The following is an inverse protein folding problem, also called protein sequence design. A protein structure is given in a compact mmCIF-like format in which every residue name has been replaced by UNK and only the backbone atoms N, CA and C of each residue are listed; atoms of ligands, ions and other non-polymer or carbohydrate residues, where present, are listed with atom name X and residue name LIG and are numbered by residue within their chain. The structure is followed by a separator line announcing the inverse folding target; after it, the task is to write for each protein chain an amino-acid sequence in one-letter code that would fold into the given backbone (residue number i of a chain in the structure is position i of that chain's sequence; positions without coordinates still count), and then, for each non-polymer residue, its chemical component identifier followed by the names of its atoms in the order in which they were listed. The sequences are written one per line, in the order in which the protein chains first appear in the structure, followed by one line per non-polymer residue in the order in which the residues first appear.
data_IF_122565568456
#
_entry.id   IF_122565568456
#
_cell.length_a   1.000
_cell.length_b   1.000
_cell.length_c   1.000
_cell.angle_alpha   90.00
_cell.angle_beta   90.00
_cell.angle_gamma   90.00
#
_symmetry.space_group_name_H-M   'P 1'
#
loop_
_entity.id
_entity.type
_entity.pdbx_description
1 polymer ?
#
# COMPACT_ATOMS: atom_id res chain seq x y z
N UNK A 1 -9.18 3.17 24.06
CA UNK A 1 -8.39 2.02 24.12
C UNK A 1 -6.93 2.18 24.16
N UNK A 2 -6.82 1.53 25.70
CA UNK A 2 -5.62 2.01 25.94
C UNK A 2 -4.02 0.56 25.14
N UNK A 3 -4.66 -0.41 24.83
CA UNK A 3 -3.89 -0.96 24.06
C UNK A 3 -4.92 -2.00 23.07
N UNK A 4 -4.50 -2.71 22.20
CA UNK A 4 -5.08 -3.61 20.96
C UNK A 4 -4.10 -4.68 21.21
N UNK A 5 -4.41 -6.15 21.31
CA UNK A 5 -4.21 -7.78 21.50
C UNK A 5 -2.22 -6.97 22.23
N UNK A 6 -2.79 -6.44 22.77
CA UNK A 6 -1.03 -6.13 23.93
C UNK A 6 -0.16 -4.85 23.24
N UNK A 7 -0.29 -4.44 22.10
CA UNK A 7 0.14 -3.34 21.80
C UNK A 7 -0.83 -2.27 21.99
N UNK A 8 0.56 -1.26 22.73
CA UNK A 8 -0.03 0.19 23.21
C UNK A 8 -0.39 0.83 21.53
N UNK A 9 -2.11 1.48 22.03
CA UNK A 9 -2.44 2.09 21.05
C UNK A 9 -2.52 4.07 21.78
N UNK A 10 -2.51 5.14 20.13
CA UNK A 10 -2.60 6.18 20.26
C UNK A 10 -4.03 7.05 19.85
N UNK A 11 -4.14 7.85 20.65
CA UNK A 11 -5.73 8.53 20.88
C UNK A 11 -5.43 9.19 18.78
N UNK A 12 -4.40 9.78 18.38
CA UNK A 12 -3.45 10.58 17.11
C UNK A 12 -2.19 9.67 16.78
N UNK A 13 -1.95 9.47 15.89
CA UNK A 13 -0.91 10.04 15.41
C UNK A 13 0.15 10.42 15.88
N UNK A 14 -0.24 12.01 16.08
CA UNK A 14 0.74 12.71 16.96
C UNK A 14 1.40 12.42 18.13
N UNK A 15 0.62 11.58 18.94
CA UNK A 15 0.60 11.07 20.13
C UNK A 15 1.55 9.86 20.41
N UNK A 16 2.10 9.45 18.80
CA UNK A 16 2.76 8.11 19.16
C UNK A 16 4.33 8.66 18.64
N UNK A 17 5.27 8.31 19.69
CA UNK A 17 6.58 8.63 20.41
C UNK A 17 8.23 8.52 19.71
N UNK A 18 7.45 7.35 19.04
CA UNK A 18 8.54 6.85 18.01
C UNK A 18 8.51 7.17 16.68
N UNK A 19 9.43 7.30 15.91
CA UNK A 19 9.69 7.46 14.78
C UNK A 19 9.00 6.16 13.63
N UNK A 20 8.16 6.50 12.61
CA UNK A 20 7.31 6.11 11.63
C UNK A 20 7.99 5.98 10.49
N UNK A 21 7.99 4.81 9.42
CA UNK A 21 8.70 5.01 8.16
C UNK A 21 7.36 5.18 7.30
N UNK A 22 6.44 4.22 7.34
CA UNK A 22 5.42 3.56 6.99
C UNK A 22 4.00 3.46 8.11
N UNK A 23 3.04 4.00 7.10
CA UNK A 23 1.22 4.20 7.58
C UNK A 23 0.82 2.92 6.98
N UNK A 24 -0.18 2.33 7.65
CA UNK A 24 -1.68 1.52 7.31
C UNK A 24 -2.56 2.29 7.80
N UNK A 25 -3.40 3.19 6.77
CA UNK A 25 -4.70 3.50 7.13
C UNK A 25 -5.71 2.90 6.82
N UNK A 26 -6.52 2.67 7.46
CA UNK A 26 -7.48 1.83 7.69
C UNK A 26 -8.55 2.28 8.13
N UNK A 27 -9.26 3.44 7.90
CA UNK A 27 -10.21 4.46 8.49
C UNK A 27 -11.18 4.78 7.46
N UNK A 28 -12.51 5.13 8.00
CA UNK A 28 -13.44 5.62 7.07
C UNK A 28 -13.21 6.61 6.08
N UNK A 29 -13.26 6.70 4.40
CA UNK A 29 -12.99 7.38 3.73
C UNK A 29 -12.78 8.75 4.34
N UNK A 30 -13.32 9.37 4.79
CA UNK A 30 -13.84 11.27 4.75
C UNK A 30 -12.58 11.18 6.07
N UNK A 31 -12.17 10.47 7.05
CA UNK A 31 -11.52 10.85 7.91
C UNK A 31 -9.94 11.01 7.60
N UNK A 32 -9.39 9.68 6.18
CA UNK A 32 -8.67 9.88 5.44
C UNK A 32 -7.35 11.13 5.46
N UNK A 33 -8.00 12.18 5.04
CA UNK A 33 -7.40 13.32 4.36
C UNK A 33 -6.77 13.80 5.92
N UNK A 34 -7.39 14.22 6.69
CA UNK A 34 -7.08 14.71 8.39
C UNK A 34 -5.82 13.50 8.80
N UNK A 35 -6.02 12.39 8.69
CA UNK A 35 -5.16 10.74 9.06
C UNK A 35 -3.71 11.49 8.90
N UNK A 36 -3.66 11.55 6.96
CA UNK A 36 -2.38 11.82 5.97
C UNK A 36 -1.98 13.40 6.77
N UNK A 37 -2.31 14.02 6.87
CA UNK A 37 -2.13 15.25 7.52
C UNK A 37 -1.51 14.91 8.78
N UNK A 38 -2.06 14.25 9.71
CA UNK A 38 -0.94 14.09 10.98
C UNK A 38 -0.20 12.83 10.49
N UNK A 39 0.54 12.18 9.50
CA UNK A 39 1.29 11.46 8.68
C UNK A 39 2.31 12.63 8.62
N UNK A 40 1.93 13.73 7.93
CA UNK A 40 3.03 14.84 7.33
C UNK A 40 3.76 15.25 8.78
N UNK A 41 2.99 15.83 9.49
CA UNK A 41 2.55 16.61 10.59
C UNK A 41 4.30 15.63 11.72
N UNK A 42 4.28 14.45 11.70
CA UNK A 42 4.93 13.54 11.83
C UNK A 42 6.34 12.63 11.25
N UNK A 43 6.42 13.37 9.76
CA UNK A 43 7.36 12.89 9.20
C UNK A 43 7.39 11.80 8.25
N UNK A 44 6.28 11.37 8.88
CA UNK A 44 6.14 9.97 7.52
C UNK A 44 6.42 9.92 6.28
N UNK A 45 6.70 8.70 5.83
CA UNK A 45 7.40 9.09 4.17
C UNK A 45 6.47 7.79 3.68
N UNK A 46 6.05 7.10 3.91
CA UNK A 46 4.85 6.30 3.08
C UNK A 46 3.48 6.16 3.91
N UNK A 47 2.86 5.61 3.11
CA UNK A 47 1.25 5.42 3.68
C UNK A 47 1.16 4.74 2.52
N UNK A 48 0.00 3.47 2.89
CA UNK A 48 -0.87 2.61 2.44
C UNK A 48 -2.19 2.45 2.85
N UNK A 49 -2.89 3.08 1.94
CA UNK A 49 -4.48 3.36 1.95
C UNK A 49 -5.40 2.30 1.70
N UNK A 50 -5.57 1.33 2.72
CA UNK A 50 -6.58 0.24 2.21
C UNK A 50 -8.22 0.46 2.29
N UNK A 51 -8.55 1.70 2.98
CA UNK A 51 -9.76 2.17 2.82
C UNK A 51 -10.29 2.60 1.34
N UNK A 52 -11.59 2.10 1.24
CA UNK A 52 -12.36 2.12 0.08
C UNK A 52 -13.00 3.52 0.39
N UNK A 53 -14.00 3.94 -0.58
CA UNK A 53 -14.54 4.72 -0.73
C UNK A 53 -14.17 6.26 -1.19
N UNK A 54 -13.11 6.34 -2.75
CA UNK A 54 -12.69 7.30 -3.45
C UNK A 54 -12.75 7.20 -4.73
N UNK A 55 -12.21 7.86 -5.64
CA UNK A 55 -12.96 7.79 -7.01
C UNK A 55 -13.69 6.75 -7.53
N UNK A 56 -13.57 5.41 -7.19
CA UNK A 56 -14.72 4.16 -7.89
C UNK A 56 -16.04 4.47 -7.31
N UNK A 57 -16.46 5.27 -6.22
CA UNK A 57 -17.53 5.96 -5.85
C UNK A 57 -18.51 7.01 -6.43
N UNK A 58 -17.85 7.63 -7.12
CA UNK A 58 -17.66 8.66 -7.99
C UNK A 58 -17.31 9.99 -7.65
N UNK A 59 -17.90 11.00 -8.12
CA UNK A 59 -17.08 12.33 -8.71
C UNK A 59 -16.85 13.09 -7.09
N UNK A 60 -17.74 12.51 -5.94
CA UNK A 60 -17.67 13.12 -4.85
C UNK A 60 -16.57 12.26 -4.27
N UNK A 61 -16.59 10.85 -3.98
CA UNK A 61 -14.57 10.26 -3.74
C UNK A 61 -13.56 10.28 -4.74
N UNK A 62 -13.72 11.03 -6.39
CA UNK A 62 -12.51 11.20 -7.01
C UNK A 62 -12.07 12.80 -6.11
N UNK A 63 -13.32 13.52 -5.93
CA UNK A 63 -13.06 15.08 -4.88
C UNK A 63 -11.88 14.47 -3.88
N UNK A 64 -12.41 13.73 -2.94
CA UNK A 64 -11.75 13.46 -1.66
C UNK A 64 -10.10 12.65 -2.04
N UNK A 65 -10.35 12.24 -3.09
CA UNK A 65 -9.08 11.16 -3.73
C UNK A 65 -7.60 12.14 -3.89
N UNK A 66 -7.97 13.30 -4.51
CA UNK A 66 -7.38 14.17 -4.87
C UNK A 66 -7.04 15.21 -3.89
N UNK A 67 -7.65 15.70 -3.11
CA UNK A 67 -7.84 16.89 -1.75
C UNK A 67 -6.75 16.03 -0.64
N UNK A 68 -6.39 14.10 -0.91
CA UNK A 68 -6.13 13.41 -0.13
C UNK A 68 -4.38 13.57 -0.39
N UNK A 69 -4.43 13.26 -1.85
CA UNK A 69 -3.03 13.52 -2.97
C UNK A 69 -2.38 14.67 -2.42
N UNK A 70 -3.33 16.13 -3.01
CA UNK A 70 -2.96 16.86 -2.32
C UNK A 70 -1.80 17.42 -1.19
N UNK A 71 -2.40 16.77 -0.10
CA UNK A 71 -2.12 16.94 1.31
C UNK A 71 -0.72 16.09 1.52
N UNK A 72 -0.76 14.72 0.88
CA UNK A 72 0.39 14.11 0.96
C UNK A 72 1.86 14.89 0.39
N UNK A 73 1.39 15.54 -0.86
CA UNK A 73 2.40 15.92 -1.28
C UNK A 73 3.03 17.12 -1.25
N UNK A 74 1.99 17.96 0.10
CA UNK A 74 3.17 18.70 0.34
C UNK A 74 3.80 18.36 1.72
N UNK A 75 3.43 17.38 2.27
CA UNK A 75 4.39 16.44 3.34
C UNK A 75 5.99 15.43 2.70
N UNK A 76 5.55 15.37 1.32
CA UNK A 76 6.31 14.42 0.66
C UNK A 76 6.03 12.87 0.75
N UNK A 77 4.80 12.90 1.08
CA UNK A 77 4.42 11.83 1.49
C UNK A 77 3.73 10.69 -0.26
N UNK A 78 4.82 9.50 -0.02
CA UNK A 78 4.03 8.71 -1.32
C UNK A 78 3.48 7.65 -0.69
N UNK A 79 1.90 7.74 -1.57
CA UNK A 79 1.05 6.82 -1.18
C UNK A 79 0.52 5.97 -2.11
N UNK A 80 0.35 4.67 -1.61
CA UNK A 80 -0.18 3.58 -2.10
C UNK A 80 -1.43 3.20 -2.11
N UNK A 81 -2.23 2.93 -2.72
CA UNK A 81 -3.71 3.09 -3.18
C UNK A 81 -4.44 3.98 -3.40
N UNK A 82 -5.30 4.70 -2.88
CA UNK A 82 -6.53 3.91 -1.90
C UNK A 82 -7.66 2.81 -2.48
N UNK A 83 -8.33 2.18 -1.52
CA UNK A 83 -8.91 0.97 -2.48
C UNK A 83 -8.44 -0.47 -2.32
N UNK A 84 -6.59 -0.70 -1.77
CA UNK A 84 -6.15 -1.64 -1.88
C UNK A 84 -6.01 -2.83 -1.13
N UNK A 85 -5.10 -3.81 -1.61
CA UNK A 85 -5.01 -5.17 -0.13
C UNK A 85 -3.97 -4.84 0.41
N UNK A 86 -3.25 -3.79 -0.03
CA UNK A 86 -1.75 -3.50 0.73
C UNK A 86 -0.32 -3.90 -0.08
N UNK A 87 0.17 -3.85 0.76
CA UNK A 87 1.73 -4.43 0.31
C UNK A 87 2.84 -5.35 1.10
N UNK A 88 3.55 -6.18 0.71
CA UNK A 88 4.38 -7.50 1.32
C UNK A 88 5.42 -7.41 0.54
N UNK A 89 6.31 -7.14 1.64
CA UNK A 89 7.54 -7.57 1.63
C UNK A 89 8.54 -8.76 2.06
N UNK A 90 8.99 -9.88 1.25
CA UNK A 90 9.75 -10.72 2.36
C UNK A 90 10.82 -10.90 2.29
N UNK A 91 11.64 -9.98 2.13
CA UNK A 91 13.00 -9.76 2.43
C UNK A 91 13.17 -10.46 3.73
N UNK A 92 14.23 -11.26 3.88
CA UNK A 92 14.34 -11.48 5.42
C UNK A 92 15.31 -10.49 6.30
N UNK A 93 15.37 -9.46 5.94
CA UNK A 93 16.03 -8.03 6.95
C UNK A 93 14.63 -7.19 6.59
N UNK A 94 13.85 -7.24 5.69
CA UNK A 94 12.64 -5.99 6.08
C UNK A 94 10.88 -6.75 6.76
N UNK A 95 10.56 -8.16 6.29
CA UNK A 95 9.77 -8.60 6.54
C UNK A 95 8.46 -8.19 6.48
N UNK A 96 8.09 -7.17 5.47
CA UNK A 96 6.83 -6.44 5.78
C UNK A 96 5.62 -7.00 5.42
N UNK A 97 4.21 -7.02 6.32
CA UNK A 97 3.40 -7.02 5.38
C UNK A 97 2.55 -6.28 6.22
N UNK A 98 1.84 -5.00 4.80
CA UNK A 98 1.44 -4.08 5.39
C UNK A 98 -0.01 -3.91 4.70
N UNK A 99 -0.15 -5.49 4.42
CA UNK A 99 -1.98 -5.91 4.10
C UNK A 99 -2.99 -6.76 4.77
N UNK A 100 -3.66 -6.55 4.14
CA UNK A 100 -5.21 -7.61 4.79
C UNK A 100 -5.07 -9.03 4.54
N UNK A 101 -4.23 -9.25 3.57
CA UNK A 101 -3.93 -10.71 2.97
C UNK A 101 -3.64 -11.58 4.47
N UNK A 102 -4.03 -12.82 4.65
CA UNK A 102 -3.99 -14.10 4.82
C UNK A 102 -2.80 -14.61 5.06
N UNK A 103 -2.02 -14.06 5.99
CA UNK A 103 -0.70 -14.74 6.08
C UNK A 103 0.57 -14.01 5.30
N UNK A 104 1.63 -14.60 5.20
CA UNK A 104 2.89 -13.51 4.05
C UNK A 104 2.84 -14.87 3.78
N UNK A 105 3.26 -14.67 2.04
CA UNK A 105 3.65 -15.64 1.10
C UNK A 105 5.14 -16.00 1.25
N UNK A 106 5.72 -17.49 0.78
CA UNK A 106 7.10 -17.77 0.82
C UNK A 106 7.58 -16.89 0.49
N UNK A 107 9.00 -16.28 0.69
CA UNK A 107 9.98 -15.63 -0.04
C UNK A 107 10.28 -16.53 -1.45
N UNK A 108 10.74 -16.04 -2.11
CA UNK A 108 11.00 -16.03 -3.63
C UNK A 108 11.55 -14.79 -4.64
N UNK A 109 11.60 -14.77 -6.24
CA UNK A 109 11.69 -14.34 -6.77
C UNK A 109 11.05 -13.34 -7.98
N UNK A 110 9.76 -13.73 -7.58
CA UNK A 110 8.54 -13.00 -8.14
C UNK A 110 7.83 -11.31 -7.00
N UNK A 111 8.05 -10.66 -8.10
CA UNK A 111 7.70 -9.32 -7.71
C UNK A 111 6.26 -9.99 -8.53
N UNK A 112 4.52 -9.79 -7.81
CA UNK A 112 3.92 -9.25 -8.40
C UNK A 112 2.81 -8.16 -7.88
N UNK A 113 2.12 -7.04 -8.91
CA UNK A 113 1.78 -5.97 -9.01
C UNK A 113 0.54 -6.07 -9.60
N UNK A 114 -0.83 -5.80 -9.03
CA UNK A 114 -2.12 -6.13 -9.10
C UNK A 114 -2.81 -4.68 -8.89
N UNK A 115 -3.99 -4.47 -9.92
CA UNK A 115 -4.62 -3.10 -9.43
C UNK A 115 -5.77 -3.54 -9.12
N UNK A 116 -5.79 -5.23 -8.85
CA UNK A 116 -7.32 -6.46 -8.55
C UNK A 116 -6.77 -6.57 -7.17
N UNK A 117 -7.41 -6.18 -6.09
CA UNK A 117 -7.05 -6.69 -4.66
C UNK A 117 -7.53 -8.54 -4.63
N UNK A 118 -9.01 -8.45 -5.23
CA UNK A 118 -9.56 -9.65 -4.98
C UNK A 118 -8.28 -11.08 -6.07
N UNK A 119 -7.84 -10.61 -7.08
CA UNK A 119 -7.25 -11.33 -7.78
C UNK A 119 -5.48 -11.55 -7.33
N UNK A 120 -5.41 -10.51 -6.34
CA UNK A 120 -3.67 -10.57 -5.40
C UNK A 120 -4.15 -11.75 -4.40
N UNK A 121 -5.38 -12.00 -4.25
CA UNK A 121 -5.77 -12.64 -2.75
C UNK A 121 -5.48 -13.97 -3.37
N UNK A 122 -6.51 -13.97 -4.31
CA UNK A 122 -6.81 -15.41 -5.19
C UNK A 122 -5.48 -16.12 -5.39
N UNK A 123 -3.99 -14.74 -6.16
CA UNK A 123 -2.94 -15.44 -6.59
C UNK A 123 -2.01 -15.85 -5.41
N UNK A 124 -2.24 -15.23 -4.01
CA UNK A 124 -1.85 -15.57 -2.82
C UNK A 124 -2.43 -16.80 -2.23
N UNK A 125 -3.58 -17.11 -2.26
CA UNK A 125 -3.84 -18.30 -1.61
C UNK A 125 -3.27 -19.06 -2.55
N UNK A 126 -3.67 -19.55 -3.99
CA UNK A 126 -3.08 -20.41 -5.07
C UNK A 126 -1.69 -20.77 -4.73
N UNK A 127 -0.46 -19.61 -4.73
CA UNK A 127 0.82 -19.66 -4.11
C UNK A 127 1.08 -20.77 -2.66
N UNK A 128 0.09 -20.81 -1.70
CA UNK A 128 0.17 -21.90 -0.73
C UNK A 128 0.48 -23.14 -1.18
N UNK A 129 1.67 -23.97 -0.91
CA UNK A 129 1.61 -25.38 -1.35
C UNK A 129 2.20 -24.95 -2.76
N UNK A 130 2.74 -24.33 -3.82
CA UNK A 130 3.36 -24.52 -4.88
C UNK A 130 4.59 -24.52 -4.60
N UNK A 131 5.52 -24.20 -5.63
CA UNK A 131 6.95 -24.43 -5.34
C UNK A 131 7.44 -23.43 -5.83
N UNK A 132 6.94 -21.93 -5.88
CA UNK A 132 7.60 -20.94 -6.07
C UNK A 132 6.85 -19.57 -4.62
N UNK A 133 7.59 -18.69 -4.40
CA UNK A 133 7.62 -17.71 -3.51
C UNK A 133 8.03 -16.06 -4.66
N UNK A 134 6.97 -15.16 -3.66
CA UNK A 134 6.91 -13.58 -3.61
C UNK A 134 8.41 -13.23 -3.28
N UNK A 135 9.23 -12.26 -4.40
CA UNK A 135 10.02 -10.88 -3.79
C UNK A 135 8.77 -9.78 -2.88
N UNK A 136 8.08 -9.37 -3.65
CA UNK A 136 6.95 -8.23 -3.23
C UNK A 136 5.20 -9.04 -3.77
N UNK A 137 4.94 -8.32 -3.28
CA UNK A 137 3.09 -8.50 -3.33
C UNK A 137 2.80 -7.19 -3.24
N UNK A 138 2.29 -6.18 -4.40
CA UNK A 138 2.07 -5.17 -4.40
C UNK A 138 0.49 -4.96 -4.98
N UNK A 139 -0.55 -4.16 -4.00
CA UNK A 139 -1.90 -3.97 -4.75
C UNK A 139 -2.09 -2.36 -5.06
N UNK A 140 -2.21 -2.12 -5.87
CA UNK A 140 -2.20 -0.51 -6.48
C UNK A 140 -3.18 -0.21 -6.01
N UNK A 141 -4.76 -0.93 -6.19
CA UNK A 141 -5.80 -0.15 -5.86
C UNK A 141 -6.24 0.82 -7.02
N UNK A 142 -6.77 2.00 -6.56
CA UNK A 142 -6.88 3.04 -7.54
C UNK A 142 -5.58 3.81 -8.18
N UNK A 143 -4.59 3.84 -7.94
CA UNK A 143 -3.03 4.34 -8.07
C UNK A 143 -3.37 5.92 -8.33
N UNK A 144 -3.79 6.38 -7.09
CA UNK A 144 -4.13 7.87 -6.83
C UNK A 144 -2.57 8.87 -6.81
N UNK A 145 -1.55 7.80 -6.54
CA UNK A 145 -0.50 8.50 -6.21
C UNK A 145 0.42 7.99 -7.03
N UNK A 146 0.89 7.11 -6.08
CA UNK A 146 2.52 5.73 -6.30
C UNK A 146 1.39 4.93 -7.83
N UNK A 147 2.19 4.42 -8.49
CA UNK A 147 1.86 3.57 -9.84
C UNK A 147 2.37 2.86 -10.50
N UNK A 148 2.33 1.99 -11.52
CA UNK A 148 2.64 0.76 -11.89
C UNK A 148 4.24 1.16 -12.19
N UNK A 149 4.39 2.44 -13.05
CA UNK A 149 5.78 2.64 -12.95
C UNK A 149 7.15 3.18 -12.01
N UNK A 150 6.53 3.63 -11.16
CA UNK A 150 7.25 3.81 -10.14
C UNK A 150 8.18 2.54 -9.12
N UNK A 151 6.94 0.91 -9.13
CA UNK A 151 7.28 -0.27 -8.95
C UNK A 151 7.83 -0.87 -9.68
N UNK A 152 7.99 -0.44 -11.31
CA UNK A 152 8.68 -0.84 -12.41
C UNK A 152 10.45 -0.57 -12.11
N UNK A 153 10.04 0.61 -11.96
CA UNK A 153 11.43 1.28 -11.44
C UNK A 153 12.22 0.91 -10.47
N UNK A 154 11.45 0.83 -9.58
CA UNK A 154 12.18 -0.02 -8.29
C UNK A 154 12.95 -1.22 -8.35
N UNK A 155 11.32 -2.56 -8.96
CA UNK A 155 11.67 -3.51 -8.80
C UNK A 155 13.14 -3.65 -10.24
N UNK A 156 13.53 -3.38 -11.26
CA UNK A 156 14.09 -3.57 -11.86
C UNK A 156 15.95 -3.28 -10.93
N UNK A 157 15.82 -2.50 -10.19
CA UNK A 157 17.09 -2.65 -9.45
C UNK A 157 16.85 -3.63 -7.88
N UNK A 158 16.00 -4.34 -7.70
CA UNK A 158 15.73 -4.46 -6.62
C UNK A 158 16.73 -5.91 -7.45
N UNK A 159 17.87 -6.46 -6.40
CA UNK A 159 18.54 -7.87 -6.47
C UNK A 159 17.74 -9.28 -6.54
N UNK A 160 16.45 -9.07 -5.78
CA UNK A 160 15.89 -10.25 -5.56
C UNK A 160 14.99 -10.65 -6.14
N UNK A 161 14.45 -9.68 -7.11
CA UNK A 161 12.98 -9.70 -8.20
C UNK A 161 14.21 -10.13 -9.35
N UNK A 162 13.34 -11.49 -9.98
CA UNK A 162 13.97 -11.55 -11.38
C UNK A 162 12.91 -11.89 -12.00
N UNK A 163 11.57 -12.09 -12.02
CA UNK A 163 10.38 -11.84 -12.75
C UNK A 163 9.41 -10.59 -12.23
N UNK A 164 8.87 -10.19 -12.66
CA UNK A 164 7.50 -9.42 -12.34
C UNK A 164 6.42 -9.63 -13.07
N UNK A 165 5.64 -9.79 -12.45
CA UNK A 165 4.21 -9.98 -12.97
C UNK A 165 3.05 -8.56 -12.37
N UNK A 166 2.33 -8.49 -13.90
CA UNK A 166 1.50 -7.11 -13.60
C UNK A 166 0.09 -7.72 -14.09
N UNK A 167 -0.81 -7.38 -13.17
CA UNK A 167 -2.42 -7.65 -13.56
C UNK A 167 -2.69 -6.09 -13.82
N UNK A 168 -3.31 -5.39 -14.53
CA UNK A 168 -3.48 -3.85 -14.93
C UNK A 168 -4.80 -3.82 -15.49
N UNK A 169 -5.88 -2.81 -14.77
CA UNK A 169 -6.88 -2.40 -15.62
C UNK A 169 -6.85 -1.62 -16.43
N UNK A 170 -6.19 -0.45 -16.13
CA UNK A 170 -5.54 0.69 -16.90
C UNK A 170 -4.05 0.96 -16.87
N UNK A 171 -3.55 1.91 -17.48
CA UNK A 171 -2.25 2.74 -17.30
C UNK A 171 -2.04 4.03 -17.08
N UNK A 172 -0.90 4.01 -15.95
CA UNK A 172 -1.08 5.61 -15.37
C UNK A 172 -0.57 6.52 -16.54
N UNK A 173 0.31 6.19 -17.10
CA UNK A 173 0.91 6.86 -18.19
C UNK A 173 1.64 5.83 -19.11
N UNK A 174 0.86 5.88 -20.82
CA UNK A 174 1.46 4.49 -21.29
C UNK A 174 2.48 5.02 -22.30
N UNK A 175 2.94 6.48 -22.39
CA UNK A 175 4.02 7.04 -22.97
C UNK A 175 5.47 7.17 -22.14
N UNK A 176 5.51 6.46 -20.88
CA UNK A 176 6.76 6.50 -19.76
C UNK A 176 7.02 5.07 -20.29
#
# INVERSE_FOLDING_TARGET
TRAIRGVRSYPSMLDVPDEVDLAVVIVPAPAVPNVVGQLGERGVKGAVIISAGFKETGAAGAKLEADTVAIAHQYNIALVGPNCLGVINTDPEVRLNASFAKGTPAAGNIAFISQSGALATAVLDYAKGQDFGFSKVVSLGNKADVNENDFLYHLWHDPDTRVILLYLEDLADGGE
#
